data_IF_938348583078
#
_entry.id   IF_938348583078
#
_cell.length_a   1.000
_cell.length_b   1.000
_cell.length_c   1.000
_cell.angle_alpha   90.00
_cell.angle_beta   90.00
_cell.angle_gamma   90.00
#
_symmetry.space_group_name_H-M   'P 1'
#
loop_
_entity.id
_entity.type
_entity.pdbx_description
1 polymer ?
#
# COMPACT_ATOMS: atom_id res chain seq x y z
N UNK A 1 3.84 2.11 3.40
CA UNK A 1 2.59 2.89 4.39
C UNK A 1 1.41 2.15 4.63
N UNK A 2 1.41 2.43 5.99
CA UNK A 2 -0.16 1.13 6.32
C UNK A 2 -0.68 2.53 6.50
N UNK A 3 -2.29 2.49 6.91
CA UNK A 3 -3.26 3.31 6.88
C UNK A 3 -3.82 3.05 8.54
N UNK A 4 -3.06 4.10 9.74
CA UNK A 4 -3.48 3.98 10.77
C UNK A 4 -5.09 4.07 11.22
N UNK A 5 -5.44 4.90 10.35
CA UNK A 5 -7.04 5.12 10.38
C UNK A 5 -7.67 5.91 9.11
N UNK A 6 -8.53 4.48 8.60
CA UNK A 6 -8.97 4.44 7.02
C UNK A 6 -10.24 5.39 7.03
N UNK A 7 -11.11 5.76 8.40
CA UNK A 7 -12.40 6.55 8.25
C UNK A 7 -12.08 8.31 8.20
N UNK A 8 -10.93 8.21 9.42
CA UNK A 8 -10.29 9.85 9.25
C UNK A 8 -10.06 9.99 7.74
N UNK A 9 -8.83 9.40 7.10
CA UNK A 9 -8.55 9.74 6.07
C UNK A 9 -9.56 9.83 4.72
N UNK A 10 -10.82 9.16 4.61
CA UNK A 10 -11.93 9.02 3.89
C UNK A 10 -12.55 10.58 4.33
N UNK A 11 -13.01 11.04 5.75
CA UNK A 11 -13.13 11.71 5.82
C UNK A 11 -12.76 12.95 5.42
N UNK A 12 -11.19 13.52 6.01
CA UNK A 12 -10.61 14.34 5.67
C UNK A 12 -10.58 14.43 3.65
N UNK A 13 -10.43 13.16 3.40
CA UNK A 13 -10.37 13.20 1.44
C UNK A 13 -11.66 13.32 0.80
N UNK A 14 -12.79 13.39 1.73
CA UNK A 14 -14.25 13.75 1.31
C UNK A 14 -14.65 12.45 0.36
N UNK A 15 -13.99 11.21 0.52
CA UNK A 15 -14.32 9.79 -0.11
C UNK A 15 -15.69 9.20 0.49
N UNK A 16 -16.42 8.82 -0.64
CA UNK A 16 -18.12 8.93 -0.58
C UNK A 16 -18.05 7.87 0.62
N UNK A 17 -18.85 7.29 1.43
CA UNK A 17 -19.13 5.97 2.57
C UNK A 17 -19.29 4.91 2.35
N UNK A 18 -19.66 4.66 0.69
CA UNK A 18 -19.79 3.32 0.45
C UNK A 18 -18.17 3.26 -0.20
N UNK A 19 -17.23 3.97 -0.35
CA UNK A 19 -15.88 3.49 -0.43
C UNK A 19 -14.95 2.96 0.42
N UNK A 20 -14.75 1.93 0.43
CA UNK A 20 -13.08 1.67 1.27
C UNK A 20 -12.12 2.71 1.16
N UNK A 21 -11.28 3.03 1.77
CA UNK A 21 -10.20 3.40 1.17
C UNK A 21 -8.74 2.96 1.60
N UNK A 22 -8.48 1.86 0.42
CA UNK A 22 -7.47 1.00 0.55
C UNK A 22 -5.94 0.98 0.92
N UNK A 23 -5.66 2.39 0.53
CA UNK A 23 -4.04 2.61 0.35
C UNK A 23 -4.30 4.44 0.28
N UNK A 24 -3.20 4.27 0.76
CA UNK A 24 -2.63 6.24 0.64
C UNK A 24 -1.13 6.01 0.33
N UNK A 25 -1.24 6.81 -1.29
CA UNK A 25 0.20 6.89 -1.62
C UNK A 25 0.64 8.21 -1.87
N UNK A 26 1.91 8.49 -1.46
CA UNK A 26 2.72 9.87 -1.73
C UNK A 26 3.00 9.62 -2.84
N UNK A 27 3.24 10.41 -3.57
CA UNK A 27 3.02 11.04 -5.26
C UNK A 27 4.15 12.22 -4.89
N UNK A 28 5.07 12.25 -5.33
CA UNK A 28 6.34 13.33 -5.59
C UNK A 28 7.56 12.74 -5.90
N UNK A 29 8.48 13.92 -5.23
CA UNK A 29 10.13 13.85 -6.10
C UNK A 29 10.71 13.01 -4.83
N UNK A 30 11.77 12.16 -5.43
CA UNK A 30 12.95 11.84 -4.81
C UNK A 30 13.88 12.55 -3.81
N UNK A 31 13.43 12.77 -2.44
CA UNK A 31 14.10 13.41 -1.95
C UNK A 31 15.71 12.72 -1.71
N UNK A 32 16.02 11.21 -2.03
CA UNK A 32 17.00 10.20 -2.65
C UNK A 32 16.86 8.97 -3.14
N UNK A 33 17.62 7.79 -3.48
CA UNK A 33 17.45 7.58 -4.37
C UNK A 33 17.13 5.91 -3.24
N UNK A 34 16.09 5.46 -2.81
CA UNK A 34 15.80 4.60 -2.23
C UNK A 34 16.08 2.98 -2.81
N UNK A 35 16.39 2.67 -1.52
CA UNK A 35 17.28 1.23 -1.63
C UNK A 35 15.94 0.00 -2.06
N UNK A 36 15.58 -0.59 -3.05
CA UNK A 36 15.24 -1.84 -3.36
C UNK A 36 14.93 -2.76 -2.42
N UNK A 37 14.26 -3.03 -1.34
CA UNK A 37 14.32 -4.07 -0.66
C UNK A 37 14.32 -5.31 -1.60
N UNK A 38 15.33 -6.30 -0.58
CA UNK A 38 15.16 -7.84 -1.53
C UNK A 38 14.22 -8.83 -1.38
N UNK A 39 13.76 -9.32 -2.48
CA UNK A 39 12.28 -9.91 -3.00
C UNK A 39 12.91 -11.48 -2.31
N UNK A 40 11.99 -12.39 -2.42
CA UNK A 40 11.81 -13.40 -2.91
C UNK A 40 11.43 -14.14 -4.06
N UNK A 41 12.29 -14.53 -4.78
CA UNK A 41 11.88 -15.88 -6.58
C UNK A 41 10.38 -16.17 -6.50
N UNK A 42 10.23 -16.01 -7.56
CA UNK A 42 8.73 -16.73 -7.36
C UNK A 42 8.31 -17.88 -7.12
N UNK A 43 9.72 -18.76 -7.32
CA UNK A 43 9.95 -20.11 -6.96
C UNK A 43 9.62 -20.97 -5.95
N UNK A 44 10.48 -19.64 -4.57
CA UNK A 44 10.14 -19.96 -3.56
C UNK A 44 9.05 -19.64 -2.63
N UNK A 45 8.03 -18.56 -3.29
CA UNK A 45 6.52 -18.53 -3.42
C UNK A 45 5.46 -19.83 -3.66
N UNK A 46 5.53 -20.05 -4.41
CA UNK A 46 5.12 -21.29 -4.93
C UNK A 46 5.01 -22.32 -4.00
N UNK A 47 3.10 -22.95 -4.12
CA UNK A 47 3.10 -24.26 -2.89
C UNK A 47 1.72 -24.47 -3.35
N UNK A 48 2.28 -25.93 -4.42
CA UNK A 48 0.80 -26.60 -4.51
C UNK A 48 0.39 -27.26 -3.60
N UNK A 49 -0.96 -27.23 -3.02
CA UNK A 49 -2.04 -27.44 -2.33
C UNK A 49 -2.96 -28.49 -2.68
N UNK A 50 -2.28 -29.97 -2.66
CA UNK A 50 -3.19 -31.17 -3.23
C UNK A 50 -4.56 -31.19 -2.72
#
# INVERSE_FOLDING_TARGET
MGIFDPYKVASVAHVPNDLPVSALIVVGHLATDPRVPKRKTVDELLTYCR
#
